data_IF_785179249592
#
_entry.id   IF_785179249592
#
_cell.length_a   1.000
_cell.length_b   1.000
_cell.length_c   1.000
_cell.angle_alpha   90.00
_cell.angle_beta   90.00
_cell.angle_gamma   90.00
#
_symmetry.space_group_name_H-M   'P 1'
#
loop_
_entity.id
_entity.type
_entity.pdbx_description
1 polymer ?
#
# COMPACT_ATOMS: atom_id res chain seq x y z
N UNK A 1 40.06 81.57 14.87
CA UNK A 1 40.02 82.78 13.71
C UNK A 1 39.28 82.09 12.71
N UNK A 2 37.79 82.54 11.92
CA UNK A 2 37.06 82.70 11.00
C UNK A 2 36.37 81.25 11.51
N UNK A 3 35.20 80.77 11.53
CA UNK A 3 33.64 81.88 11.77
C UNK A 3 33.57 81.76 9.73
N UNK A 4 32.12 81.32 9.27
CA UNK A 4 30.93 81.22 8.41
C UNK A 4 30.42 80.03 8.49
N UNK A 5 29.41 79.98 9.11
CA UNK A 5 27.98 79.83 8.95
C UNK A 5 27.60 79.53 7.47
N UNK A 6 26.18 78.56 7.12
CA UNK A 6 25.14 79.04 7.71
C UNK A 6 24.27 77.52 7.43
N UNK A 7 23.09 77.93 7.88
CA UNK A 7 21.91 76.57 7.84
C UNK A 7 21.39 76.55 6.32
N UNK A 8 20.65 75.81 5.41
CA UNK A 8 19.20 75.53 5.78
C UNK A 8 18.61 74.38 5.37
N UNK A 9 17.65 73.47 5.79
CA UNK A 9 17.03 72.24 4.94
C UNK A 9 16.63 72.28 3.96
N UNK A 10 15.56 70.78 3.91
CA UNK A 10 15.35 70.09 2.63
C UNK A 10 14.75 68.98 2.41
N UNK A 11 14.38 68.59 3.41
CA UNK A 11 13.19 67.22 3.40
C UNK A 11 13.19 66.57 1.92
N UNK A 12 13.59 65.04 1.33
CA UNK A 12 12.94 65.25 -0.07
C UNK A 12 13.79 64.20 -0.23
N UNK A 13 13.95 63.02 0.09
CA UNK A 13 14.37 61.99 -0.61
C UNK A 13 14.13 60.15 0.27
N UNK A 14 13.11 60.17 0.54
CA UNK A 14 12.68 58.83 1.31
C UNK A 14 11.50 57.84 1.55
N UNK A 15 10.92 58.61 0.37
CA UNK A 15 9.28 57.94 0.44
C UNK A 15 8.82 57.90 -0.64
N UNK A 16 9.70 57.20 -1.90
CA UNK A 16 8.90 57.20 -3.21
C UNK A 16 9.44 55.11 -3.84
N UNK A 17 10.21 54.42 -2.25
CA UNK A 17 10.29 53.27 -3.06
C UNK A 17 9.57 51.99 -2.49
N UNK A 18 8.73 52.58 -1.24
CA UNK A 18 7.98 51.74 -0.56
C UNK A 18 6.40 51.66 -1.77
N UNK A 19 5.96 52.08 -2.82
CA UNK A 19 4.35 52.25 -2.60
C UNK A 19 4.68 51.59 -4.03
N UNK A 20 4.70 50.86 -4.82
CA UNK A 20 5.12 49.69 -6.11
C UNK A 20 4.78 48.44 -5.51
N UNK A 21 5.08 47.93 -4.97
CA UNK A 21 4.93 46.25 -3.92
C UNK A 21 3.70 46.28 -3.61
N UNK A 22 2.47 46.93 -2.93
CA UNK A 22 1.51 46.91 -2.14
C UNK A 22 0.05 46.60 -3.26
N UNK A 23 0.12 46.84 -4.79
CA UNK A 23 -0.99 46.86 -5.98
C UNK A 23 -0.55 45.32 -6.73
N UNK A 24 -0.52 44.40 -6.29
CA UNK A 24 -1.47 43.11 -6.58
C UNK A 24 -2.15 42.32 -6.12
N UNK A 25 -2.85 43.25 -5.41
CA UNK A 25 -4.03 42.34 -4.71
C UNK A 25 -4.87 42.24 -5.76
N UNK A 26 -4.90 41.16 -7.02
CA UNK A 26 -6.16 40.96 -7.94
C UNK A 26 -6.32 39.78 -6.86
N UNK A 27 -7.50 39.84 -6.51
CA UNK A 27 -8.72 38.60 -6.60
C UNK A 27 -7.96 37.58 -6.92
N UNK A 28 -7.89 36.82 -6.61
CA UNK A 28 -7.61 35.35 -7.25
C UNK A 28 -7.98 34.01 -5.83
N UNK A 29 -8.63 33.05 -5.51
CA UNK A 29 -8.91 32.90 -4.57
C UNK A 29 -7.88 31.72 -4.88
N UNK A 30 -7.29 31.64 -3.80
CA UNK A 30 -6.37 30.88 -3.46
C UNK A 30 -7.11 29.09 -3.44
N UNK A 31 -6.69 28.07 -4.31
CA UNK A 31 -7.13 27.07 -4.43
C UNK A 31 -6.33 26.05 -2.57
N UNK A 32 -7.43 25.60 -1.75
CA UNK A 32 -6.33 25.08 -1.03
C UNK A 32 -5.77 23.49 -1.39
N UNK A 33 -4.41 24.21 -1.31
CA UNK A 33 -3.18 22.81 -1.85
C UNK A 33 -3.89 22.30 -0.53
N UNK A 34 -3.95 20.56 -1.01
CA UNK A 34 -4.53 19.55 -0.21
C UNK A 34 -3.41 19.02 0.19
N UNK A 35 -2.92 19.27 1.67
CA UNK A 35 -1.57 18.59 1.85
C UNK A 35 -1.01 17.71 2.01
N UNK A 36 -0.76 16.92 1.10
CA UNK A 36 -0.49 15.49 1.51
C UNK A 36 0.44 14.76 2.37
N UNK A 37 1.26 15.66 3.29
CA UNK A 37 1.95 14.61 4.60
C UNK A 37 0.62 14.87 5.39
N UNK A 38 -0.29 15.26 5.47
CA UNK A 38 -1.30 15.07 6.64
C UNK A 38 -2.49 14.44 6.16
N UNK A 39 -2.69 13.93 5.12
CA UNK A 39 -3.84 13.12 4.28
C UNK A 39 -3.26 11.62 4.84
N UNK A 40 -5.05 11.18 4.96
CA UNK A 40 -4.93 9.49 5.50
C UNK A 40 -4.98 8.74 4.22
N UNK A 41 -4.06 7.79 4.20
CA UNK A 41 -4.21 6.83 3.14
C UNK A 41 -5.41 5.85 2.48
N UNK A 42 -6.54 6.53 3.55
CA UNK A 42 -7.87 5.93 3.37
C UNK A 42 -8.93 7.00 2.55
N UNK A 43 -8.31 8.05 2.37
CA UNK A 43 -9.00 9.51 1.92
C UNK A 43 -9.12 8.73 0.52
N UNK A 44 -10.08 9.34 -0.31
CA UNK A 44 -10.59 8.85 -1.79
C UNK A 44 -10.41 10.71 -2.42
N UNK A 45 -10.13 12.05 -1.60
CA UNK A 45 -9.91 12.81 -2.11
C UNK A 45 -8.26 13.09 -2.57
N UNK A 46 -7.93 12.62 -3.71
CA UNK A 46 -6.23 12.59 -4.11
C UNK A 46 -5.98 11.63 -4.14
N UNK A 47 -4.94 11.07 -4.96
CA UNK A 47 -4.23 9.29 -5.28
C UNK A 47 -3.05 9.86 -5.85
N UNK A 48 -2.24 8.55 -6.40
CA UNK A 48 -0.87 8.47 -6.63
C UNK A 48 0.02 8.45 -6.29
N UNK A 49 1.22 7.21 -6.28
CA UNK A 49 2.53 6.82 -5.26
C UNK A 49 2.99 7.97 -4.13
N UNK A 50 3.03 9.01 -4.44
CA UNK A 50 3.17 9.95 -3.16
C UNK A 50 2.30 10.01 -2.21
N UNK A 51 0.99 9.09 -1.38
CA UNK A 51 0.42 9.52 -1.16
C UNK A 51 0.98 8.32 -0.16
N UNK A 52 1.58 7.73 -0.53
CA UNK A 52 2.46 6.79 0.66
C UNK A 52 4.07 6.76 0.77
N UNK A 53 4.93 8.25 0.10
CA UNK A 53 5.76 8.61 1.01
C UNK A 53 5.55 9.68 1.69
N UNK A 54 5.22 9.39 3.12
CA UNK A 54 4.87 10.20 4.11
C UNK A 54 5.01 9.39 5.38
N UNK A 55 5.64 10.36 6.13
CA UNK A 55 5.58 9.84 7.73
C UNK A 55 4.31 9.11 7.95
N UNK A 56 3.20 10.24 7.67
CA UNK A 56 2.18 9.66 8.37
C UNK A 56 0.83 8.04 7.69
N UNK A 57 1.73 7.97 6.48
CA UNK A 57 1.01 6.52 5.42
C UNK A 57 1.94 5.35 6.40
N UNK A 58 3.52 5.79 6.41
CA UNK A 58 4.36 4.77 7.49
C UNK A 58 3.84 4.31 8.82
N UNK A 59 2.92 5.53 9.37
CA UNK A 59 2.50 5.19 10.92
C UNK A 59 0.79 4.44 10.46
N UNK A 60 0.25 4.98 9.73
CA UNK A 60 -0.84 4.22 9.37
C UNK A 60 -1.13 2.83 9.09
N UNK A 61 0.29 2.31 8.37
CA UNK A 61 0.36 1.18 7.64
C UNK A 61 1.37 0.07 8.86
N UNK A 62 2.18 0.66 9.34
CA UNK A 62 2.66 0.42 10.91
C UNK A 62 1.75 -0.11 11.66
N UNK A 63 0.35 0.54 12.20
CA UNK A 63 -0.98 0.08 13.14
C UNK A 63 -1.45 -0.74 12.17
N UNK A 64 -2.22 -0.31 11.20
CA UNK A 64 -2.70 -1.44 9.99
C UNK A 64 -2.15 -2.99 10.40
N UNK A 65 -0.81 -3.18 10.39
CA UNK A 65 -0.31 -4.15 10.04
C UNK A 65 -0.03 -4.95 11.31
N UNK A 66 0.64 -4.16 12.71
CA UNK A 66 0.55 -4.91 13.45
C UNK A 66 0.04 -3.90 14.75
N UNK A 67 -0.95 -3.19 14.75
CA UNK A 67 -1.63 -2.64 15.68
C UNK A 67 -2.48 -3.96 16.57
N UNK A 68 -2.31 -4.12 17.93
CA UNK A 68 -3.12 -4.71 18.79
C UNK A 68 -4.43 -5.00 18.18
N UNK A 69 -5.53 -5.88 18.48
CA UNK A 69 -6.95 -5.92 18.33
C UNK A 69 -7.39 -5.07 18.95
N UNK A 70 -7.17 -4.85 20.52
CA UNK A 70 -7.66 -3.55 21.48
C UNK A 70 -7.67 -1.92 21.25
N UNK A 71 -6.32 -2.19 20.38
CA UNK A 71 -5.75 -0.20 19.78
C UNK A 71 -6.50 -0.18 18.28
N UNK A 72 -6.92 -1.54 18.00
CA UNK A 72 -7.13 -1.29 16.67
C UNK A 72 -9.00 -1.02 16.57
N UNK A 73 -9.45 -1.68 17.27
CA UNK A 73 -10.78 -1.77 17.69
C UNK A 73 -11.01 -1.70 19.23
N UNK A 74 -10.94 -1.14 19.66
CA UNK A 74 -11.20 -0.56 20.98
C UNK A 74 -13.18 -0.92 21.66
N UNK A 75 -13.83 -0.59 20.89
CA UNK A 75 -15.56 -1.02 20.86
C UNK A 75 -15.74 -1.69 20.44
N UNK A 76 -16.21 -2.24 22.02
CA UNK A 76 -16.92 -3.74 21.66
C UNK A 76 -18.33 -4.07 20.63
N UNK A 77 -18.26 -2.82 20.13
CA UNK A 77 -19.24 -2.72 19.15
C UNK A 77 -18.92 -2.21 17.88
N UNK A 78 -18.21 -3.03 17.46
CA UNK A 78 -17.40 -2.91 15.67
C UNK A 78 -16.76 -3.96 15.02
N UNK A 79 -16.56 -4.21 13.84
CA UNK A 79 -15.97 -5.22 12.92
C UNK A 79 -14.65 -6.20 13.23
N UNK A 80 -15.36 -6.62 14.36
CA UNK A 80 -13.74 -7.36 15.00
C UNK A 80 -13.37 -8.35 14.13
N UNK A 81 -13.89 -8.79 13.07
CA UNK A 81 -13.82 -10.06 11.97
C UNK A 81 -12.79 -9.30 11.10
N UNK A 82 -12.38 -7.74 10.68
CA UNK A 82 -12.27 -7.12 10.10
C UNK A 82 -10.55 -7.39 10.50
N UNK A 83 -10.55 -7.67 11.82
CA UNK A 83 -8.99 -7.14 12.23
C UNK A 83 -8.19 -8.61 11.87
N UNK A 84 -6.46 -8.66 11.95
CA UNK A 84 -5.63 -9.85 11.68
C UNK A 84 -5.50 -9.99 9.99
N UNK A 85 -6.16 -8.68 9.18
CA UNK A 85 -6.06 -8.89 7.91
C UNK A 85 -4.99 -9.36 6.90
N UNK A 86 -3.72 -9.44 7.37
CA UNK A 86 -2.37 -9.66 7.02
C UNK A 86 -2.13 -11.52 7.54
N UNK A 87 -2.58 -11.65 8.28
CA UNK A 87 -1.89 -12.93 9.06
C UNK A 87 -3.43 -13.90 8.30
N UNK A 88 -4.27 -13.34 7.93
CA UNK A 88 -5.51 -14.22 7.55
C UNK A 88 -4.86 -14.23 5.64
N UNK A 89 -4.60 -13.12 4.99
CA UNK A 89 -3.78 -13.29 3.50
C UNK A 89 -3.00 -14.54 3.90
N UNK A 90 -2.18 -14.32 4.70
CA UNK A 90 -0.99 -15.53 4.83
C UNK A 90 -1.65 -16.99 4.75
N UNK A 91 -2.80 -17.06 5.75
CA UNK A 91 -3.16 -18.32 5.88
C UNK A 91 -3.68 -18.29 4.62
N UNK A 92 -4.79 -18.14 3.83
CA UNK A 92 -5.12 -18.30 2.29
C UNK A 92 -4.12 -18.82 1.58
N UNK A 93 -2.31 -17.98 1.29
CA UNK A 93 -1.53 -18.42 0.45
C UNK A 93 -0.84 -19.80 1.26
N UNK A 94 -1.07 -20.13 2.36
CA UNK A 94 -0.53 -21.07 3.21
C UNK A 94 -2.04 -22.54 2.62
N UNK A 95 -2.80 -22.38 2.81
CA UNK A 95 -4.06 -23.37 2.14
C UNK A 95 -4.05 -23.45 0.69
N UNK A 96 -3.30 -22.99 -0.37
CA UNK A 96 -3.89 -23.38 -1.22
C UNK A 96 -2.37 -23.57 -1.65
N UNK A 97 -1.18 -23.31 -1.14
CA UNK A 97 0.79 -23.05 -2.24
C UNK A 97 0.57 -25.10 -1.85
N UNK A 98 0.41 -25.80 -2.79
CA UNK A 98 0.75 -27.13 -2.45
C UNK A 98 2.23 -27.34 -2.57
N UNK A 99 3.22 -26.84 -2.79
CA UNK A 99 4.66 -26.80 -2.63
C UNK A 99 4.89 -26.94 -0.89
N UNK A 100 4.54 -26.35 -0.07
CA UNK A 100 4.05 -26.24 1.37
C UNK A 100 3.86 -27.74 2.27
N UNK A 101 3.11 -28.78 0.77
CA UNK A 101 2.44 -30.15 1.16
C UNK A 101 3.31 -30.95 0.73
N UNK A 102 4.74 -30.81 0.45
CA UNK A 102 5.30 -31.95 0.05
C UNK A 102 6.40 -32.17 1.06
N UNK A 103 6.16 -33.62 1.53
CA UNK A 103 6.51 -33.84 2.65
C UNK A 103 7.90 -35.25 2.28
N UNK A 104 7.82 -35.63 0.66
CA UNK A 104 9.21 -36.38 0.00
C UNK A 104 10.35 -35.54 0.24
N UNK A 105 10.38 -34.68 0.09
CA UNK A 105 11.73 -33.86 0.09
C UNK A 105 12.18 -33.82 -1.58
N UNK A 106 11.21 -34.17 -2.48
CA UNK A 106 12.08 -34.10 -3.85
C UNK A 106 11.66 -32.93 -4.48
N UNK A 107 10.93 -31.86 -3.77
CA UNK A 107 11.06 -30.52 -4.16
C UNK A 107 12.07 -29.72 -3.67
N UNK A 108 12.25 -28.68 -4.24
CA UNK A 108 12.83 -27.39 -3.52
C UNK A 108 12.11 -26.49 -2.41
N UNK A 109 12.46 -26.07 -1.53
CA UNK A 109 11.74 -25.22 -0.37
C UNK A 109 10.88 -24.15 -1.22
N UNK A 110 9.64 -24.09 -0.30
CA UNK A 110 8.68 -23.16 -0.92
C UNK A 110 9.10 -21.82 -0.81
N UNK A 111 8.64 -21.03 -2.14
CA UNK A 111 8.83 -19.33 -1.95
C UNK A 111 7.82 -18.64 -1.97
N UNK A 112 7.59 -17.38 -1.67
CA UNK A 112 6.65 -17.06 -1.34
C UNK A 112 7.10 -15.46 -2.13
N UNK A 113 6.34 -14.30 -2.90
CA UNK A 113 6.65 -13.34 -3.12
C UNK A 113 5.46 -12.08 -2.53
N UNK A 114 5.72 -11.24 -1.91
CA UNK A 114 4.43 -10.46 -1.46
C UNK A 114 4.54 -9.33 -2.41
N UNK A 115 3.50 -8.67 -3.15
CA UNK A 115 3.80 -7.80 -4.39
C UNK A 115 2.93 -6.68 -3.56
N UNK A 116 3.60 -5.30 -3.38
CA UNK A 116 3.07 -4.20 -2.52
C UNK A 116 2.94 -4.58 -0.92
N UNK A 117 3.91 -5.49 -0.22
CA UNK A 117 4.12 -5.43 1.11
C UNK A 117 4.31 -4.40 2.04
N UNK A 118 4.31 -2.85 1.55
CA UNK A 118 4.45 -1.96 2.44
C UNK A 118 5.22 -2.51 3.57
N UNK A 119 4.93 -2.16 4.79
CA UNK A 119 5.72 -2.28 5.60
C UNK A 119 6.12 -3.83 6.33
N UNK A 120 5.18 -4.61 5.88
CA UNK A 120 6.12 -6.05 5.48
C UNK A 120 4.91 -7.31 6.60
N UNK A 121 3.45 -6.38 6.99
CA UNK A 121 3.20 -7.20 7.66
C UNK A 121 2.06 -8.79 6.94
N UNK A 122 2.18 -8.71 5.96
CA UNK A 122 2.00 -10.28 5.14
C UNK A 122 3.20 -10.90 4.85
N UNK A 123 3.97 -10.23 4.70
CA UNK A 123 5.46 -10.99 4.28
C UNK A 123 5.96 -11.74 5.85
N UNK A 124 5.83 -11.29 6.82
CA UNK A 124 6.20 -11.76 8.27
C UNK A 124 5.51 -12.75 8.81
N UNK A 125 4.00 -12.66 8.60
CA UNK A 125 2.86 -13.61 8.64
C UNK A 125 3.24 -14.97 7.58
N UNK A 126 3.56 -14.83 6.28
CA UNK A 126 4.03 -15.75 5.14
C UNK A 126 5.50 -16.57 5.69
N UNK A 127 5.70 -15.68 6.67
CA UNK A 127 7.02 -16.19 6.84
C UNK A 127 6.84 -17.47 8.21
N UNK A 128 5.90 -17.86 8.45
CA UNK A 128 5.19 -18.49 9.37
C UNK A 128 5.43 -19.93 8.60
N UNK A 129 4.59 -20.25 7.35
CA UNK A 129 4.77 -21.76 6.64
C UNK A 129 6.15 -21.38 5.31
N UNK A 130 6.35 -20.30 4.87
CA UNK A 130 7.25 -20.28 3.67
C UNK A 130 8.84 -20.02 4.43
N UNK A 131 9.80 -20.87 4.06
CA UNK A 131 11.05 -20.75 4.56
C UNK A 131 11.86 -19.48 3.76
N UNK A 132 11.32 -18.90 2.71
CA UNK A 132 11.67 -17.79 1.46
C UNK A 132 11.07 -17.33 1.22
N UNK A 133 10.40 -15.42 1.92
CA UNK A 133 9.65 -14.78 1.08
C UNK A 133 10.43 -13.55 0.91
N UNK A 134 9.94 -13.39 -0.13
CA UNK A 134 10.37 -11.67 -0.80
C UNK A 134 9.36 -10.44 -0.51
N UNK A 135 9.52 -9.71 0.63
CA UNK A 135 8.36 -8.39 0.14
C UNK A 135 8.92 -7.65 -0.77
N UNK A 136 7.89 -6.91 -1.68
CA UNK A 136 8.57 -5.85 -2.35
C UNK A 136 7.24 -4.80 -2.66
N UNK A 137 7.59 -3.61 -2.67
CA UNK A 137 6.83 -1.94 -2.44
C UNK A 137 7.75 -1.03 -3.34
N UNK A 138 6.35 -0.36 -3.72
CA UNK A 138 7.29 1.18 -4.58
C UNK A 138 7.77 1.93 -3.50
N UNK A 139 7.00 1.95 -2.57
CA UNK A 139 7.69 2.91 -1.93
C UNK A 139 9.26 2.92 -0.73
N UNK A 140 9.96 3.84 -1.03
CA UNK A 140 11.20 3.47 -0.21
C UNK A 140 11.20 3.50 1.60
N UNK A 141 9.96 4.93 1.62
CA UNK A 141 9.68 4.73 3.00
C UNK A 141 9.47 3.64 3.61
N UNK A 142 8.27 2.81 2.98
CA UNK A 142 7.65 1.52 3.41
C UNK A 142 8.05 0.52 3.58
N UNK A 143 9.18 0.04 2.67
CA UNK A 143 10.72 -0.58 2.74
C UNK A 143 11.42 -0.43 3.45
N UNK A 144 12.11 1.31 3.93
CA UNK A 144 12.84 1.14 5.45
C UNK A 144 12.28 0.36 6.67
N UNK A 145 10.67 1.04 6.65
CA UNK A 145 10.20 0.45 8.01
C UNK A 145 10.23 -0.74 7.82
N UNK A 146 9.92 -1.78 7.17
CA UNK A 146 9.65 -2.77 7.29
C UNK A 146 10.91 -3.59 6.99
N UNK A 147 12.38 -3.15 6.75
CA UNK A 147 14.08 -3.47 7.09
C UNK A 147 14.09 -3.16 9.17
N UNK A 148 13.33 -1.76 9.07
CA UNK A 148 13.64 -1.70 10.34
C UNK A 148 12.90 -2.66 11.37
N UNK A 149 11.60 -3.13 11.10
CA UNK A 149 10.83 -4.08 11.84
C UNK A 149 11.82 -5.43 12.08
N UNK A 150 11.80 -5.81 10.45
CA UNK A 150 12.76 -6.73 10.36
C UNK A 150 14.31 -6.76 11.28
N UNK A 151 14.60 -6.04 11.55
CA UNK A 151 16.09 -5.99 11.86
C UNK A 151 15.76 -5.78 13.83
N UNK A 152 14.75 -4.88 13.94
CA UNK A 152 14.39 -5.27 15.54
C UNK A 152 13.32 -5.72 16.32
N UNK A 153 12.69 -5.92 14.92
CA UNK A 153 11.26 -6.90 15.29
C UNK A 153 10.05 -6.32 15.93
N UNK A 154 10.17 -4.93 15.75
CA UNK A 154 9.65 -3.78 16.63
C UNK A 154 9.91 -2.38 15.86
N UNK A 155 8.75 -1.30 15.92
CA UNK A 155 9.15 -0.09 15.60
C UNK A 155 8.22 0.62 16.12
N UNK A 156 8.31 2.16 16.72
CA UNK A 156 7.44 3.61 17.30
C UNK A 156 6.75 4.18 16.38
N UNK A 157 5.42 4.62 16.47
CA UNK A 157 5.20 5.34 15.25
C UNK A 157 3.93 6.11 16.24
N UNK A 158 3.19 6.88 15.88
CA UNK A 158 2.32 8.29 15.97
C UNK A 158 0.87 7.42 14.97
N UNK A 159 -0.13 7.07 16.67
CA UNK A 159 -1.12 6.93 16.05
C UNK A 159 -1.93 8.22 15.93
N UNK A 160 -3.23 8.63 15.44
CA UNK A 160 -3.76 10.11 15.55
C UNK A 160 -4.79 9.61 16.24
N UNK A 161 -4.77 10.77 17.43
CA UNK A 161 -6.39 9.89 18.55
C UNK A 161 -7.62 11.25 18.40
N UNK A 162 -7.17 12.32 17.88
CA UNK A 162 -8.18 13.62 17.70
C UNK A 162 -7.27 14.99 17.08
N UNK A 163 -7.64 15.62 15.76
CA UNK A 163 -6.68 16.51 15.02
C UNK A 163 -5.61 16.51 15.12
N UNK A 164 -4.51 17.14 16.14
CA UNK A 164 -3.37 17.19 16.11
C UNK A 164 -2.92 16.18 17.28
N UNK A 165 -3.57 15.16 18.16
CA UNK A 165 -3.63 14.58 19.29
C UNK A 165 -3.21 13.57 18.79
N UNK A 166 -1.90 13.28 18.83
CA UNK A 166 -1.32 11.80 18.65
C UNK A 166 -1.09 10.89 19.99
N UNK A 167 -0.87 9.96 19.93
CA UNK A 167 -0.25 8.72 20.73
C UNK A 167 0.93 7.99 20.26
N UNK A 168 2.08 8.41 21.01
CA UNK A 168 3.34 7.12 20.56
C UNK A 168 2.66 5.42 20.63
N UNK A 169 2.71 4.47 19.87
CA UNK A 169 2.37 3.28 19.97
C UNK A 169 3.67 2.21 19.48
N UNK A 170 3.19 1.08 19.40
CA UNK A 170 4.43 0.04 19.17
C UNK A 170 3.91 -1.01 18.18
N UNK A 171 4.74 -0.86 17.05
CA UNK A 171 4.33 -2.27 15.97
C UNK A 171 5.21 -3.25 16.75
N UNK A 172 4.91 -4.16 16.61
CA UNK A 172 6.00 -5.71 16.85
C UNK A 172 5.35 -6.83 15.41
N UNK A 173 6.46 -7.59 15.58
CA UNK A 173 6.11 -8.50 14.69
C UNK A 173 6.30 -9.56 15.35
N UNK A 174 5.15 -10.66 15.74
CA UNK A 174 4.76 -11.67 16.34
C UNK A 174 6.04 -12.58 17.07
N UNK A 175 6.33 -12.78 18.22
CA UNK A 175 7.28 -13.31 18.64
C UNK A 175 8.03 -14.59 18.19
N UNK A 176 6.81 -15.74 17.72
CA UNK A 176 7.25 -16.60 17.13
C UNK A 176 7.32 -16.83 15.63
N UNK A 177 7.82 -15.53 14.52
CA UNK A 177 7.89 -15.59 13.33
C UNK A 177 9.42 -15.54 13.36
N UNK A 178 10.06 -16.10 12.00
CA UNK A 178 11.20 -15.85 11.85
C UNK A 178 11.67 -14.94 10.77
N UNK A 179 11.44 -13.43 11.78
CA UNK A 179 12.19 -12.51 10.78
C UNK A 179 13.42 -13.52 9.71
N UNK A 180 14.22 -13.93 9.80
CA UNK A 180 15.49 -14.01 9.64
C UNK A 180 14.93 -14.44 7.50
N UNK A 181 13.56 -15.12 7.59
CA UNK A 181 12.94 -15.79 6.06
C UNK A 181 12.96 -14.70 4.92
N UNK A 182 13.00 -13.70 5.67
CA UNK A 182 11.77 -12.56 5.17
C UNK A 182 13.32 -11.38 4.39
N UNK A 183 13.36 -11.02 3.36
CA UNK A 183 13.69 -10.32 2.35
C UNK A 183 12.77 -9.06 1.65
N UNK A 184 13.23 -7.54 2.12
CA UNK A 184 12.62 -6.73 1.38
C UNK A 184 13.52 -6.13 0.14
N UNK A 185 12.57 -5.87 -1.10
CA UNK A 185 13.45 -5.00 -2.23
C UNK A 185 12.43 -4.08 -2.35
N UNK A 186 12.60 -3.13 -2.98
CA UNK A 186 12.01 -1.75 -3.59
C UNK A 186 11.97 -2.21 -5.18
N UNK A 187 10.86 -1.85 -5.67
CA UNK A 187 10.62 -2.18 -7.05
C UNK A 187 9.28 -1.60 -7.21
N UNK A 188 9.11 -1.68 -8.68
CA UNK A 188 7.52 -1.25 -8.92
C UNK A 188 7.06 -2.97 -9.76
N UNK A 189 5.71 -2.96 -9.41
CA UNK A 189 4.66 -4.31 -9.52
C UNK A 189 4.80 -4.21 -11.10
N UNK A 190 4.43 -2.96 -11.25
CA UNK A 190 4.26 -2.81 -13.08
C UNK A 190 5.24 -3.00 -13.83
N UNK A 191 6.88 -2.81 -13.83
CA UNK A 191 7.91 -3.37 -13.89
C UNK A 191 8.98 -4.25 -13.14
N UNK A 192 8.52 -5.30 -12.56
CA UNK A 192 8.89 -6.57 -11.62
C UNK A 192 10.83 -6.89 -12.65
N UNK A 193 11.97 -6.88 -11.65
CA UNK A 193 12.63 -7.44 -12.42
C UNK A 193 12.71 -8.57 -13.30
N UNK A 194 13.06 -8.96 -14.72
CA UNK A 194 13.01 -9.67 -15.51
C UNK A 194 13.79 -11.33 -14.83
N UNK A 195 14.87 -10.54 -13.71
CA UNK A 195 15.64 -12.12 -13.40
C UNK A 195 15.14 -12.43 -12.12
N UNK A 196 13.95 -12.12 -11.78
CA UNK A 196 13.23 -12.69 -10.52
C UNK A 196 12.62 -14.16 -11.12
N UNK A 197 13.29 -15.04 -10.32
CA UNK A 197 12.97 -16.38 -10.00
C UNK A 197 11.71 -16.65 -9.92
N UNK A 198 10.61 -17.61 -10.57
CA UNK A 198 9.61 -17.86 -10.20
C UNK A 198 9.02 -18.68 -9.25
N UNK A 199 8.40 -18.11 -8.51
CA UNK A 199 7.48 -18.47 -6.85
C UNK A 199 6.48 -19.16 -7.23
N UNK A 200 6.61 -20.47 -5.77
CA UNK A 200 5.61 -21.06 -5.26
C UNK A 200 4.25 -20.38 -5.14
N UNK A 201 4.39 -19.37 -4.28
CA UNK A 201 3.20 -18.14 -4.10
C UNK A 201 3.61 -16.68 -4.26
N UNK A 202 2.73 -16.18 -4.91
CA UNK A 202 2.51 -14.61 -5.30
C UNK A 202 1.13 -13.70 -4.59
N UNK A 203 1.23 -13.10 -3.32
CA UNK A 203 0.34 -12.68 -2.87
C UNK A 203 0.34 -10.90 -3.19
N UNK A 204 -0.44 -10.58 -3.74
CA UNK A 204 -0.80 -8.83 -4.40
C UNK A 204 -2.08 -8.43 -3.55
N UNK A 205 -2.03 -8.00 -2.24
CA UNK A 205 -3.31 -7.45 -1.20
C UNK A 205 -3.37 -5.99 -1.79
N UNK A 206 -4.83 -5.53 -1.62
CA UNK A 206 -5.02 -4.38 -1.96
C UNK A 206 -4.94 -3.53 -3.12
N UNK A 207 -3.83 -3.88 -3.55
CA UNK A 207 -2.87 -3.43 -4.48
C UNK A 207 -3.44 -3.44 -6.31
N UNK A 208 -4.09 -4.30 -6.48
CA UNK A 208 -4.55 -4.28 -7.94
C UNK A 208 -4.81 -2.93 -8.12
N UNK A 209 -5.67 -2.29 -7.75
CA UNK A 209 -6.64 -0.67 -8.13
C UNK A 209 -5.88 0.19 -7.75
N UNK A 210 -4.51 0.54 -6.73
CA UNK A 210 -3.71 1.41 -6.65
C UNK A 210 -2.32 1.61 -8.11
N UNK A 211 -2.29 0.01 -8.90
CA UNK A 211 -1.46 0.38 -9.89
C UNK A 211 -1.54 1.17 -10.89
N UNK A 212 -0.59 1.68 -11.89
CA UNK A 212 -1.18 2.43 -12.73
C UNK A 212 -1.31 1.73 -14.55
N UNK A 213 -0.56 0.84 -14.22
CA UNK A 213 -0.58 -0.26 -15.23
C UNK A 213 -1.13 -1.60 -14.86
N UNK A 214 -1.99 -2.16 -14.01
CA UNK A 214 -2.67 -3.42 -13.73
C UNK A 214 -2.40 -4.33 -14.75
N UNK A 215 -2.92 -4.14 -15.74
CA UNK A 215 -2.79 -5.70 -16.94
C UNK A 215 -0.77 -5.61 -17.20
N UNK A 216 -0.34 -4.71 -16.87
CA UNK A 216 1.10 -5.45 -16.79
C UNK A 216 1.44 -6.30 -16.20
N UNK A 217 1.05 -5.92 -14.71
CA UNK A 217 1.43 -6.57 -13.69
C UNK A 217 0.85 -8.00 -13.97
N UNK A 218 -0.87 -8.05 -14.01
CA UNK A 218 -1.25 -9.35 -14.39
C UNK A 218 -0.72 -10.44 -15.66
N UNK A 219 0.12 -9.87 -16.63
CA UNK A 219 0.85 -10.36 -17.55
C UNK A 219 2.12 -11.10 -17.34
N UNK A 220 2.40 -10.16 -16.51
CA UNK A 220 4.32 -10.77 -15.47
C UNK A 220 3.76 -11.87 -14.40
N UNK A 221 2.47 -11.87 -14.39
CA UNK A 221 2.05 -13.39 -13.23
C UNK A 221 2.59 -14.55 -13.59
N UNK A 222 2.31 -14.76 -14.87
CA UNK A 222 2.54 -16.15 -15.47
C UNK A 222 3.73 -16.89 -15.73
N UNK A 223 4.45 -15.88 -15.94
CA UNK A 223 6.36 -16.15 -15.45
C UNK A 223 6.99 -16.36 -14.33
N UNK A 224 6.26 -15.30 -13.45
CA UNK A 224 6.70 -15.00 -12.09
C UNK A 224 6.07 -15.93 -11.08
N UNK A 225 5.55 -16.91 -11.40
CA UNK A 225 5.01 -18.27 -10.73
C UNK A 225 5.12 -19.55 -11.48
N UNK A 226 5.55 -20.51 -10.46
CA UNK A 226 5.78 -21.52 -10.85
C UNK A 226 4.41 -22.38 -11.49
N UNK A 227 4.59 -23.44 -12.55
CA UNK A 227 3.79 -24.20 -12.64
C UNK A 227 2.82 -25.01 -11.80
N UNK A 228 1.89 -24.92 -11.15
CA UNK A 228 1.01 -25.45 -9.74
C UNK A 228 1.08 -24.78 -8.86
N UNK A 229 1.88 -23.48 -8.75
CA UNK A 229 1.64 -22.40 -7.98
C UNK A 229 0.97 -21.43 -7.99
N UNK A 230 0.29 -20.75 -6.64
CA UNK A 230 -0.34 -19.73 -6.69
C UNK A 230 -0.11 -18.74 -6.75
N UNK A 231 -1.46 -17.79 -7.51
CA UNK A 231 -2.12 -16.59 -7.60
C UNK A 231 -3.00 -15.84 -6.37
N UNK A 232 -2.65 -15.53 -5.11
CA UNK A 232 -3.38 -14.51 -4.87
C UNK A 232 -3.65 -13.27 -4.54
N UNK A 233 -4.84 -12.69 -4.94
CA UNK A 233 -5.34 -11.17 -5.89
C UNK A 233 -6.40 -10.83 -4.77
N UNK A 234 -6.03 -9.74 -3.93
CA UNK A 234 -6.83 -9.56 -2.74
C UNK A 234 -7.05 -8.01 -3.20
N UNK A 235 -8.07 -7.41 -3.76
CA UNK A 235 -8.28 -6.09 -3.87
C UNK A 235 -10.32 -5.95 -3.96
N UNK A 236 -10.20 -4.42 -2.81
CA UNK A 236 -11.59 -3.72 -2.85
C UNK A 236 -12.24 -3.21 -4.24
N UNK A 237 -11.06 -3.40 -5.83
CA UNK A 237 -11.85 -2.54 -6.59
C UNK A 237 -11.77 -1.40 -6.59
N UNK A 238 -11.88 -0.62 -6.17
CA UNK A 238 -12.30 1.17 -5.51
C UNK A 238 -11.99 2.12 -6.47
N UNK A 239 -10.96 1.39 -7.52
CA UNK A 239 -11.05 2.42 -8.90
C UNK A 239 -10.93 3.50 -8.74
N UNK A 240 -9.50 4.28 -8.69
CA UNK A 240 -9.44 5.96 -8.24
C UNK A 240 -8.69 6.27 -9.40
N UNK A 241 -8.84 7.55 -10.35
CA UNK A 241 -8.46 7.98 -11.24
C UNK A 241 -7.32 8.62 -10.91
N UNK A 242 -6.53 8.59 -9.57
CA UNK A 242 -5.94 9.38 -8.81
C UNK A 242 -4.52 8.54 -9.11
N UNK A 243 -5.01 6.75 -9.08
CA UNK A 243 -3.83 5.55 -8.95
C UNK A 243 -4.22 4.95 -10.87
N UNK A 244 -5.43 5.21 -11.16
CA UNK A 244 -5.00 3.88 -12.37
C UNK A 244 -5.84 5.05 -13.53
N UNK A 245 -5.10 5.40 -14.52
CA UNK A 245 -6.22 6.37 -15.90
C UNK A 245 -7.49 5.50 -16.06
N UNK A 246 -8.30 6.44 -16.24
CA UNK A 246 -9.83 5.47 -16.56
C UNK A 246 -9.88 4.29 -17.14
N UNK A 247 -9.00 4.80 -18.57
CA UNK A 247 -9.24 3.87 -19.99
C UNK A 247 -7.92 2.39 -19.09
N UNK A 248 -7.33 2.57 -18.28
CA UNK A 248 -6.70 1.44 -17.76
C UNK A 248 -7.65 0.54 -16.79
N UNK A 249 -8.53 0.98 -16.23
CA UNK A 249 -9.12 0.32 -15.37
C UNK A 249 -9.64 -1.30 -15.87
N UNK A 250 -9.84 -2.06 -15.31
CA UNK A 250 -10.25 -3.47 -15.39
C UNK A 250 -11.84 -3.36 -15.17
N UNK A 251 -12.75 -2.66 -14.78
CA UNK A 251 -13.96 -2.84 -14.49
C UNK A 251 -14.30 -1.65 -13.67
N UNK A 252 -15.45 -1.70 -13.40
CA UNK A 252 -15.85 -0.27 -12.45
C UNK A 252 -16.48 0.93 -13.27
N UNK A 253 -16.96 -0.04 -14.82
CA UNK A 253 -17.56 1.45 -16.04
C UNK A 253 -18.21 0.59 -16.54
N UNK A 254 -19.21 1.84 -17.63
CA UNK A 254 -20.19 0.70 -18.10
C UNK A 254 -19.44 1.04 -19.70
N UNK A 255 -20.29 -0.15 -20.86
CA UNK A 255 -20.04 -0.54 -21.58
C UNK A 255 -21.08 -0.82 -22.68
N UNK A 256 -21.14 0.21 -23.55
CA UNK A 256 -22.79 -0.09 -24.42
C UNK A 256 -23.72 -0.60 -23.60
N UNK A 257 -23.86 0.36 -22.31
CA UNK A 257 -25.22 -0.20 -21.22
C UNK A 257 -24.81 -1.16 -19.91
N UNK A 258 -23.60 -1.63 -20.53
CA UNK A 258 -23.80 -3.37 -19.64
C UNK A 258 -22.82 -2.60 -18.52
N UNK A 259 -22.83 -2.81 -17.67
CA UNK A 259 -21.61 -2.96 -16.27
C UNK A 259 -20.27 -4.06 -16.80
N UNK A 260 -19.08 -3.56 -16.50
CA UNK A 260 -18.42 -4.29 -16.77
C UNK A 260 -17.28 -4.11 -15.41
N UNK A 261 -17.41 -5.10 -14.52
CA UNK A 261 -17.13 -5.65 -13.57
C UNK A 261 -15.44 -6.23 -13.53
N UNK A 262 -14.87 -5.99 -12.52
CA UNK A 262 -13.27 -5.94 -11.97
C UNK A 262 -13.04 -7.84 -12.56
N UNK A 263 -14.29 -8.54 -11.62
CA UNK A 263 -13.52 -9.83 -11.80
C UNK A 263 -14.13 -10.65 -12.73
N UNK A 264 -15.15 -9.75 -13.88
CA UNK A 264 -15.09 -10.64 -14.97
C UNK A 264 -14.18 -10.81 -15.92
N UNK A 265 -13.64 -8.75 -15.50
CA UNK A 265 -12.08 -9.18 -16.96
C UNK A 265 -11.44 -10.02 -16.22
N UNK A 266 -10.81 -10.02 -14.89
CA UNK A 266 -9.67 -10.73 -14.52
C UNK A 266 -10.43 -12.44 -14.64
N UNK A 267 -11.64 -13.29 -15.03
CA UNK A 267 -11.25 -14.36 -15.42
C UNK A 267 -10.99 -13.95 -16.38
N UNK A 268 -11.43 -13.63 -17.39
CA UNK A 268 -10.93 -13.32 -19.30
C UNK A 268 -9.35 -13.34 -19.44
N UNK A 269 -8.54 -12.40 -18.54
CA UNK A 269 -7.12 -12.22 -18.33
C UNK A 269 -6.44 -13.57 -17.81
N UNK A 270 -6.99 -14.32 -17.32
CA UNK A 270 -6.16 -15.14 -16.30
C UNK A 270 -6.50 -16.46 -16.86
N UNK A 271 -7.91 -16.54 -16.97
CA UNK A 271 -8.52 -18.18 -17.50
C UNK A 271 -7.65 -19.05 -18.74
N UNK A 272 -6.77 -18.04 -19.32
CA UNK A 272 -5.77 -19.14 -19.96
C UNK A 272 -4.53 -19.54 -19.89
N UNK A 273 -4.29 -19.00 -18.32
CA UNK A 273 -2.77 -19.47 -18.16
C UNK A 273 -3.14 -20.12 -16.63
N UNK A 274 -4.36 -19.77 -15.86
CA UNK A 274 -4.52 -19.82 -14.38
C UNK A 274 -5.83 -21.11 -14.23
N UNK A 275 -6.28 -21.73 -13.37
CA UNK A 275 -7.40 -22.09 -12.78
C UNK A 275 -8.01 -21.31 -11.87
N UNK A 276 -8.77 -20.73 -11.36
CA UNK A 276 -9.73 -20.14 -10.48
C UNK A 276 -10.34 -20.97 -9.36
N UNK A 277 -9.48 -20.97 -8.33
CA UNK A 277 -9.51 -22.35 -7.18
C UNK A 277 -10.58 -21.76 -6.04
N UNK A 278 -10.56 -20.60 -5.73
CA UNK A 278 -11.32 -19.62 -4.58
C UNK A 278 -11.13 -18.58 -4.93
N UNK A 279 -12.49 -18.10 -3.95
CA UNK A 279 -12.96 -16.88 -3.97
C UNK A 279 -13.56 -16.53 -2.58
N UNK A 280 -13.07 -15.71 -1.95
CA UNK A 280 -13.66 -15.36 -0.81
C UNK A 280 -13.92 -14.20 -0.08
N UNK A 281 -14.50 -13.11 0.81
CA UNK A 281 -14.53 -11.86 1.12
C UNK A 281 -13.78 -11.88 2.22
N UNK A 282 -12.90 -10.65 2.19
CA UNK A 282 -11.94 -10.26 3.56
C UNK A 282 -11.66 -9.31 3.86
N UNK A 283 -12.69 -9.16 4.84
CA UNK A 283 -12.76 -7.90 5.23
C UNK A 283 -11.63 -7.26 6.09
N UNK A 284 -11.25 -5.74 6.20
CA UNK A 284 -10.16 -4.77 6.73
C UNK A 284 -10.61 -3.85 7.55
N UNK A 285 -9.81 -3.74 7.85
CA UNK A 285 -9.97 -2.06 9.09
C UNK A 285 -8.54 -1.13 9.25
N UNK A 286 -8.90 -0.05 8.42
CA UNK A 286 -8.02 0.81 8.86
C UNK A 286 -8.46 1.92 9.78
N UNK A 287 -7.76 1.99 10.82
CA UNK A 287 -7.99 3.71 11.83
C UNK A 287 -7.13 4.06 11.44
N UNK A 288 -8.27 5.45 11.10
CA UNK A 288 -7.83 6.72 10.65
C UNK A 288 -7.53 7.81 12.26
N UNK A 289 -8.46 7.51 12.97
CA UNK A 289 -8.07 8.61 14.47
C UNK A 289 -8.76 7.41 15.33
N UNK A 290 -9.20 7.48 16.79
CA UNK A 290 -9.81 7.43 17.90
C UNK A 290 -11.42 6.76 17.45
N UNK A 291 -12.39 8.14 16.68
CA UNK A 291 -13.43 7.41 16.21
C UNK A 291 -13.86 7.54 14.87
N UNK A 292 -12.90 7.00 13.91
CA UNK A 292 -12.66 7.12 12.42
C UNK A 292 -11.98 6.25 12.11
N UNK A 293 -12.85 5.49 11.06
CA UNK A 293 -12.12 3.69 10.53
C UNK A 293 -12.78 3.74 8.94
N UNK A 294 -11.91 3.53 8.40
CA UNK A 294 -12.14 2.54 7.04
C UNK A 294 -12.75 0.91 7.22
N UNK A 295 -13.51 0.73 7.13
CA UNK A 295 -13.89 -0.92 6.97
C UNK A 295 -14.05 -1.19 5.34
N UNK A 296 -13.50 -1.97 4.90
CA UNK A 296 -13.60 -2.18 3.60
C UNK A 296 -13.60 -3.99 3.38
N UNK A 297 -13.87 -4.55 2.29
CA UNK A 297 -14.83 -5.89 2.34
C UNK A 297 -13.56 -5.83 0.86
N UNK A 298 -12.49 -6.63 0.63
CA UNK A 298 -11.91 -7.19 -0.47
C UNK A 298 -12.08 -8.74 -1.02
N UNK A 299 -11.93 -8.26 -2.53
CA UNK A 299 -12.51 -9.61 -2.76
C UNK A 299 -11.04 -10.66 -2.81
N UNK A 300 -10.89 -11.83 -2.50
CA UNK A 300 -9.54 -12.83 -2.23
C UNK A 300 -10.05 -13.65 -3.96
N UNK A 301 -9.24 -13.56 -4.97
CA UNK A 301 -9.52 -14.81 -5.96
C UNK A 301 -8.30 -15.36 -5.36
N UNK A 302 -8.34 -16.72 -5.79
CA UNK A 302 -7.25 -17.53 -5.57
C UNK A 302 -6.80 -18.33 -6.71
N UNK A 303 -5.55 -18.23 -7.47
CA UNK A 303 -5.90 -18.73 -9.10
C UNK A 303 -4.43 -20.00 -8.37
N UNK A 304 -4.63 -20.94 -9.23
CA UNK A 304 -3.25 -21.62 -10.16
C UNK A 304 -3.08 -21.89 -10.91
N UNK A 305 -1.65 -21.50 -11.48
CA UNK A 305 -1.07 -21.62 -12.35
C UNK A 305 -1.16 -22.90 -12.95
N UNK A 306 -1.77 -22.81 -14.53
CA UNK A 306 -1.64 -24.50 -14.67
C UNK A 306 -0.35 -24.95 -15.49
N UNK A 307 -0.34 -26.41 -15.05
CA UNK A 307 0.61 -27.36 -15.60
C UNK A 307 1.15 -26.60 -17.58
N UNK A 308 2.31 -27.14 -17.75
CA UNK A 308 2.70 -27.33 -18.90
C UNK A 308 1.79 -28.25 -19.58
N UNK A 309 0.91 -27.63 -20.80
CA UNK A 309 -0.06 -28.95 -21.49
C UNK A 309 1.08 -30.08 -22.22
N UNK A 310 1.29 -30.81 -21.55
CA UNK A 310 1.81 -31.62 -22.33
C UNK A 310 1.76 -31.91 -23.71
#
# INVERSE_FOLDING_TARGET
>A
MALVVASVAGAGATLLIQKLVSQRKGSGGSGKGDDLQERSTTSSAGGGAAAYETKKAVDEYLQFHFGAPEDLMPYAKGPHEALSFTHRLAQLCEKHCEALRDFTGERAEPTALDVGCAVGGASFELARAFPHVLGLDYSHHFVDAAEAMKAKGFCEYEAVQEGDVKARCMAAVPSDIDRSRVRFMQGDACDLPSNLAPMDCVLAANLLCRLPEPTAFLKRCRSLIKPGGVLVLVSPYSWLPGWTQKDKWLGGYYKDGKPVRTHDTLLALLSPDFDLVASEDVPFLIREHARKFQWGCSQALVWRRKGKSL
#
